data_IF_338605843812
#
_entry.id   IF_338605843812
#
_cell.length_a   1.000
_cell.length_b   1.000
_cell.length_c   1.000
_cell.angle_alpha   90.00
_cell.angle_beta   90.00
_cell.angle_gamma   90.00
#
_symmetry.space_group_name_H-M   'P 1'
#
loop_
_entity.id
_entity.type
_entity.pdbx_description
1 polymer ?
#
# COMPACT_ATOMS: atom_id res chain seq x y z
N UNK A 1 6.70 42.66 -40.94
CA UNK A 1 6.33 41.83 -39.87
C UNK A 1 4.81 41.27 -39.33
N UNK A 2 3.99 40.74 -39.89
CA UNK A 2 2.56 40.01 -39.46
C UNK A 2 2.87 40.39 -37.91
N UNK A 3 1.01 40.09 -37.35
CA UNK A 3 1.30 39.56 -35.82
C UNK A 3 0.89 37.84 -36.09
N UNK A 4 0.99 37.37 -37.16
CA UNK A 4 0.50 36.22 -37.56
C UNK A 4 2.73 35.82 -37.31
N UNK A 5 3.31 36.15 -37.91
CA UNK A 5 4.76 35.94 -38.28
C UNK A 5 5.45 36.44 -36.48
N UNK A 6 4.87 37.92 -36.18
CA UNK A 6 5.73 37.78 -34.51
C UNK A 6 4.82 37.54 -32.93
N UNK A 7 3.91 36.38 -33.36
CA UNK A 7 3.34 35.58 -32.91
C UNK A 7 3.99 34.35 -32.46
N UNK A 8 4.36 33.76 -33.78
CA UNK A 8 5.18 32.54 -33.75
C UNK A 8 6.90 32.62 -33.13
N UNK A 9 7.51 34.11 -33.83
CA UNK A 9 8.63 34.30 -33.20
C UNK A 9 8.39 34.31 -31.89
N UNK A 10 7.64 34.96 -31.06
CA UNK A 10 7.54 35.11 -29.61
C UNK A 10 7.47 33.61 -29.14
N UNK A 11 6.31 32.71 -30.15
CA UNK A 11 5.87 31.47 -29.19
C UNK A 11 7.77 30.91 -29.44
N UNK A 12 8.45 30.67 -30.41
CA UNK A 12 9.73 30.12 -30.55
C UNK A 12 10.79 31.00 -29.78
N UNK A 13 10.74 31.97 -29.29
CA UNK A 13 11.42 32.55 -28.27
C UNK A 13 11.43 31.63 -26.75
N UNK A 14 9.82 31.47 -26.06
CA UNK A 14 9.61 31.34 -24.95
C UNK A 14 9.96 29.29 -25.42
N UNK A 15 9.92 28.69 -26.20
CA UNK A 15 9.54 27.35 -26.02
C UNK A 15 10.73 26.69 -26.75
N UNK A 16 11.83 27.49 -27.29
CA UNK A 16 13.28 27.15 -28.21
C UNK A 16 13.87 26.80 -26.65
N UNK A 17 14.27 27.41 -25.73
CA UNK A 17 15.41 27.15 -24.38
C UNK A 17 14.88 25.98 -23.82
N UNK A 18 13.50 25.24 -23.88
CA UNK A 18 12.95 24.45 -23.05
C UNK A 18 13.07 23.02 -24.19
N UNK A 19 13.42 23.00 -25.19
CA UNK A 19 13.79 22.22 -26.22
C UNK A 19 15.40 21.29 -25.44
N UNK A 20 15.35 20.70 -24.69
CA UNK A 20 16.90 19.89 -24.35
C UNK A 20 16.62 18.77 -25.28
N UNK A 21 15.79 18.13 -25.02
CA UNK A 21 15.92 16.47 -26.29
C UNK A 21 14.94 16.41 -27.43
N UNK A 22 15.22 15.18 -27.87
CA UNK A 22 14.48 14.47 -29.05
C UNK A 22 12.86 14.53 -29.01
N UNK A 23 13.08 14.41 -27.88
CA UNK A 23 11.33 13.96 -26.88
C UNK A 23 10.89 15.25 -26.54
N UNK A 24 11.02 16.40 -26.31
CA UNK A 24 10.25 17.59 -26.37
C UNK A 24 9.69 18.13 -27.14
N UNK A 25 8.26 17.37 -27.29
CA UNK A 25 7.63 17.80 -28.38
C UNK A 25 6.59 19.13 -28.00
N UNK A 26 7.43 20.44 -28.16
CA UNK A 26 6.34 21.23 -28.21
C UNK A 26 6.27 21.69 -30.17
N UNK A 27 5.06 21.67 -30.37
CA UNK A 27 4.47 21.68 -31.74
C UNK A 27 3.70 23.36 -31.99
N UNK A 28 4.34 23.93 -33.55
CA UNK A 28 3.61 24.72 -34.14
C UNK A 28 2.87 24.73 -35.38
N UNK A 29 1.93 24.31 -35.57
CA UNK A 29 0.89 24.60 -36.88
C UNK A 29 0.52 26.00 -37.25
N UNK A 30 0.40 25.78 -38.45
CA UNK A 30 -0.04 27.09 -38.88
C UNK A 30 -0.83 26.73 -40.21
N UNK A 31 -2.43 27.60 -40.15
CA UNK A 31 -3.22 27.46 -40.86
C UNK A 31 -3.54 26.36 -41.11
N UNK A 32 -3.79 25.68 -39.84
CA UNK A 32 -4.62 24.33 -39.27
C UNK A 32 -5.83 24.27 -39.62
N UNK A 33 -6.67 23.23 -39.81
CA UNK A 33 -8.07 23.00 -39.25
C UNK A 33 -7.79 22.57 -37.90
N UNK A 34 -8.17 22.92 -36.31
CA UNK A 34 -8.94 22.67 -35.49
C UNK A 34 -10.56 22.28 -35.14
N UNK A 35 -10.46 20.89 -34.47
CA UNK A 35 -11.68 20.49 -33.60
C UNK A 35 -11.69 20.79 -32.22
N UNK A 36 -13.10 21.88 -32.36
CA UNK A 36 -12.65 22.75 -31.42
C UNK A 36 -14.45 22.11 -30.35
N UNK A 37 -14.39 21.40 -28.90
CA UNK A 37 -15.75 21.99 -28.44
C UNK A 37 -16.51 22.90 -28.35
N UNK A 38 -17.63 22.83 -28.46
CA UNK A 38 -18.10 24.23 -28.09
C UNK A 38 -18.76 24.33 -27.04
N UNK A 39 -18.75 23.36 -25.93
CA UNK A 39 -18.91 22.83 -24.69
C UNK A 39 -18.08 23.50 -23.70
N UNK A 40 -17.05 23.11 -23.86
CA UNK A 40 -15.61 23.16 -22.99
C UNK A 40 -14.57 24.02 -23.72
N UNK A 41 -14.67 24.10 -24.67
CA UNK A 41 -13.76 24.78 -25.52
C UNK A 41 -12.53 24.33 -25.42
N UNK A 42 -12.20 23.10 -25.36
CA UNK A 42 -11.04 22.30 -25.15
C UNK A 42 -11.12 21.89 -27.09
N UNK A 43 -9.55 21.58 -27.50
CA UNK A 43 -8.73 21.05 -28.64
C UNK A 43 -9.09 19.83 -28.57
N UNK A 44 -10.20 19.03 -29.44
CA UNK A 44 -10.03 17.57 -29.71
C UNK A 44 -9.81 17.20 -30.81
N UNK A 45 -8.77 18.01 -31.59
CA UNK A 45 -8.63 17.45 -33.04
C UNK A 45 -7.65 15.87 -32.97
N UNK A 46 -6.68 15.83 -31.86
CA UNK A 46 -5.84 15.25 -31.64
C UNK A 46 -5.90 14.05 -30.68
N UNK A 47 -7.37 14.16 -29.58
CA UNK A 47 -7.36 13.74 -28.19
C UNK A 47 -9.10 13.76 -28.24
N UNK A 48 -9.23 13.36 -26.85
CA UNK A 48 -10.83 13.40 -26.42
C UNK A 48 -11.12 14.63 -25.47
N UNK A 49 -12.35 15.06 -25.44
CA UNK A 49 -13.09 15.62 -24.73
C UNK A 49 -13.17 15.46 -23.08
N UNK A 50 -11.86 15.41 -22.23
CA UNK A 50 -11.96 15.25 -20.90
C UNK A 50 -13.05 15.79 -20.26
N UNK A 51 -13.42 16.93 -20.44
CA UNK A 51 -14.35 17.38 -19.80
C UNK A 51 -15.78 18.02 -20.21
N UNK A 52 -15.98 16.90 -21.48
CA UNK A 52 -17.23 16.65 -21.89
C UNK A 52 -17.46 15.02 -21.68
N UNK A 53 -18.82 14.39 -21.21
CA UNK A 53 -19.71 13.58 -21.11
C UNK A 53 -19.56 12.12 -22.42
N UNK A 54 -19.07 12.93 -23.36
CA UNK A 54 -19.48 12.20 -24.71
C UNK A 54 -18.33 11.67 -24.52
N UNK A 55 -16.64 11.97 -24.62
CA UNK A 55 -15.49 11.57 -24.16
C UNK A 55 -15.04 11.50 -25.96
N UNK A 56 -15.03 10.66 -26.65
CA UNK A 56 -14.21 10.27 -27.49
C UNK A 56 -15.45 10.78 -29.20
N UNK A 57 -16.78 11.02 -28.70
CA UNK A 57 -17.92 11.00 -29.49
C UNK A 57 -18.80 12.21 -29.15
N UNK A 58 -17.60 13.24 -29.37
CA UNK A 58 -18.30 14.61 -28.63
C UNK A 58 -18.97 15.07 -29.88
N UNK A 59 -20.59 15.11 -29.58
CA UNK A 59 -21.71 16.17 -30.62
C UNK A 59 -21.41 16.87 -30.95
N UNK A 60 -20.27 18.08 -29.84
CA UNK A 60 -20.29 19.45 -29.94
C UNK A 60 -18.98 20.07 -30.69
N UNK A 61 -18.23 18.91 -31.41
CA UNK A 61 -17.15 19.23 -32.13
C UNK A 61 -17.49 20.11 -33.49
N UNK A 62 -16.75 21.09 -33.84
CA UNK A 62 -16.66 22.15 -34.83
C UNK A 62 -15.47 22.14 -35.11
N UNK A 63 -15.37 22.25 -36.33
CA UNK A 63 -14.20 22.98 -37.32
C UNK A 63 -14.08 24.09 -37.26
N UNK A 64 -12.81 24.77 -36.86
CA UNK A 64 -12.73 25.87 -36.77
C UNK A 64 -11.07 25.86 -37.49
N UNK A 65 -11.01 26.92 -38.91
CA UNK A 65 -9.77 27.26 -39.37
C UNK A 65 -9.14 28.32 -38.17
N UNK A 66 -7.70 28.34 -37.93
CA UNK A 66 -7.05 28.86 -36.96
C UNK A 66 -5.92 28.88 -37.73
N UNK A 67 -4.71 30.23 -37.69
CA UNK A 67 -3.96 30.65 -38.11
C UNK A 67 -2.08 30.26 -37.97
N UNK A 68 -2.73 30.08 -36.43
CA UNK A 68 -1.25 29.25 -35.66
C UNK A 68 -1.95 28.44 -35.01
N UNK A 69 -1.92 27.40 -34.19
CA UNK A 69 -1.83 26.48 -33.20
C UNK A 69 -0.52 26.14 -32.32
N UNK A 70 -0.61 26.21 -31.39
CA UNK A 70 0.42 25.79 -30.34
C UNK A 70 -0.01 24.45 -29.35
N UNK A 71 1.04 23.64 -29.99
CA UNK A 71 1.07 22.00 -28.29
C UNK A 71 1.93 21.86 -27.84
N UNK A 72 2.09 21.23 -26.32
CA UNK A 72 3.22 20.66 -26.02
C UNK A 72 3.29 18.73 -26.18
N UNK A 73 2.31 18.48 -26.71
CA UNK A 73 1.98 17.00 -26.69
C UNK A 73 1.19 16.52 -25.25
N UNK A 74 0.64 17.81 -24.46
CA UNK A 74 -0.43 17.25 -23.16
C UNK A 74 -0.93 18.11 -23.06
N UNK A 75 -1.45 18.63 -21.85
CA UNK A 75 -2.77 19.41 -21.68
C UNK A 75 -2.72 20.60 -22.13
N UNK A 76 -1.23 21.45 -22.96
CA UNK A 76 -1.24 22.60 -22.74
C UNK A 76 -1.25 22.94 -24.44
N UNK A 77 -2.46 23.56 -24.57
CA UNK A 77 -2.53 23.74 -26.26
C UNK A 77 -3.36 25.32 -26.26
N UNK A 78 -2.80 25.85 -27.60
CA UNK A 78 -3.44 27.49 -27.84
C UNK A 78 -3.78 27.56 -29.05
N UNK A 79 -4.79 27.97 -29.09
CA UNK A 79 -5.02 28.04 -30.80
C UNK A 79 -5.63 29.78 -31.04
N UNK A 80 -4.64 30.52 -32.13
CA UNK A 80 -4.53 31.67 -32.49
C UNK A 80 -5.49 32.11 -33.68
N UNK A 81 -6.56 32.96 -34.03
CA UNK A 81 -6.71 33.73 -35.09
C UNK A 81 -6.75 35.61 -35.15
N UNK A 82 -6.04 35.59 -36.16
CA UNK A 82 -5.28 37.20 -36.74
C UNK A 82 -6.71 37.62 -37.02
N UNK A 83 -7.60 38.41 -36.91
CA UNK A 83 -8.80 38.42 -37.49
C UNK A 83 -9.65 39.88 -37.05
N UNK A 84 -10.10 41.06 -37.90
CA UNK A 84 -10.16 42.28 -37.66
C UNK A 84 -11.84 41.75 -36.65
N UNK A 85 -12.26 41.03 -36.85
CA UNK A 85 -13.76 40.67 -36.57
C UNK A 85 -13.80 39.13 -35.41
N UNK A 86 -13.81 39.44 -34.59
CA UNK A 86 -13.18 38.13 -33.50
C UNK A 86 -14.92 37.23 -34.03
N UNK A 87 -14.67 36.18 -34.43
CA UNK A 87 -16.12 35.04 -33.30
C UNK A 87 -15.66 35.21 -32.61
N UNK A 88 -16.86 34.77 -31.37
CA UNK A 88 -16.87 34.26 -30.49
C UNK A 88 -16.62 32.37 -30.33
N UNK A 89 -15.42 32.15 -30.09
CA UNK A 89 -15.55 30.38 -30.10
C UNK A 89 -14.67 30.61 -28.76
N UNK A 90 -15.30 29.79 -27.89
CA UNK A 90 -14.43 29.31 -26.40
C UNK A 90 -13.09 28.21 -27.64
N UNK A 91 -11.90 28.10 -26.77
CA UNK A 91 -10.45 27.98 -27.17
C UNK A 91 -9.76 29.03 -27.80
N UNK A 92 -10.59 29.64 -28.75
CA UNK A 92 -9.91 30.84 -29.48
C UNK A 92 -9.39 32.01 -29.44
N UNK A 93 -7.89 31.88 -29.33
CA UNK A 93 -7.68 33.44 -28.83
C UNK A 93 -7.47 34.25 -30.28
N UNK A 94 -8.37 35.15 -30.59
CA UNK A 94 -8.59 36.17 -31.21
C UNK A 94 -7.66 37.50 -31.16
N UNK A 95 -6.47 37.25 -32.05
CA UNK A 95 -5.58 38.80 -31.96
C UNK A 95 -6.02 39.69 -33.02
N UNK A 96 -5.85 41.12 -32.93
CA UNK A 96 -6.67 41.88 -33.96
C UNK A 96 -5.66 43.26 -33.97
N UNK A 97 -4.63 43.10 -33.08
CA UNK A 97 -3.35 44.34 -33.13
C UNK A 97 -2.57 43.56 -31.99
N UNK A 98 -1.49 44.25 -31.79
CA UNK A 98 -0.13 44.36 -31.41
C UNK A 98 0.16 44.28 -29.81
N UNK A 99 -1.25 44.86 -29.19
CA UNK A 99 -1.44 45.09 -27.62
C UNK A 99 -1.97 44.16 -27.07
N UNK A 100 -3.10 43.11 -27.61
CA UNK A 100 -3.79 41.77 -27.35
C UNK A 100 -2.56 41.03 -27.74
N UNK A 101 -1.45 40.83 -28.56
CA UNK A 101 -0.60 39.74 -29.11
C UNK A 101 0.33 39.99 -27.96
N UNK A 102 0.65 41.10 -27.36
CA UNK A 102 1.82 40.92 -26.12
C UNK A 102 0.99 40.87 -25.14
N UNK A 103 -0.08 40.80 -24.60
CA UNK A 103 -0.88 40.70 -23.47
C UNK A 103 -1.23 39.13 -23.20
N UNK A 104 -1.60 38.42 -24.80
CA UNK A 104 -1.16 37.07 -25.02
C UNK A 104 -0.10 36.36 -24.71
N UNK A 105 1.08 36.88 -25.03
CA UNK A 105 2.46 36.08 -24.66
C UNK A 105 2.87 36.49 -23.39
N UNK A 106 2.32 37.25 -22.61
CA UNK A 106 2.16 37.18 -21.67
C UNK A 106 1.75 36.42 -20.39
N UNK A 107 0.96 36.08 -20.99
CA UNK A 107 0.20 35.43 -20.01
C UNK A 107 0.93 33.91 -20.51
N UNK A 108 0.77 33.19 -21.74
CA UNK A 108 1.23 32.32 -22.68
C UNK A 108 2.67 31.75 -21.90
N UNK A 109 3.37 32.82 -21.49
CA UNK A 109 4.67 33.08 -21.50
C UNK A 109 4.66 32.35 -19.70
N UNK A 110 3.96 32.94 -18.79
CA UNK A 110 3.36 33.26 -17.49
C UNK A 110 3.28 31.39 -17.41
N UNK A 111 2.19 31.07 -18.25
CA UNK A 111 1.82 29.67 -17.84
C UNK A 111 2.38 29.01 -18.16
N UNK A 112 3.57 28.78 -18.72
CA UNK A 112 4.56 27.79 -19.69
C UNK A 112 5.57 27.81 -18.27
N UNK A 113 6.06 29.16 -17.94
CA UNK A 113 6.84 29.11 -16.52
C UNK A 113 6.05 28.32 -15.73
N UNK A 114 5.26 28.84 -15.36
CA UNK A 114 4.21 27.80 -14.15
C UNK A 114 4.21 25.92 -14.07
N UNK A 115 3.97 25.79 -15.52
CA UNK A 115 4.28 24.25 -15.62
C UNK A 115 5.50 23.95 -15.93
N UNK A 116 6.36 24.62 -16.16
CA UNK A 116 7.88 23.98 -15.72
C UNK A 116 7.72 24.22 -14.28
N UNK A 117 7.65 24.62 -13.40
CA UNK A 117 8.34 25.19 -12.31
C UNK A 117 7.26 23.90 -11.36
N UNK A 118 6.16 23.86 -11.77
CA UNK A 118 5.44 22.34 -11.15
C UNK A 118 5.92 20.85 -11.26
N UNK A 119 6.44 20.81 -12.61
CA UNK A 119 7.56 19.73 -13.29
C UNK A 119 8.47 19.65 -12.25
N UNK A 120 9.43 20.61 -12.27
CA UNK A 120 10.59 20.68 -11.36
C UNK A 120 10.50 20.63 -10.01
N UNK A 121 8.91 20.92 -9.19
CA UNK A 121 8.81 20.26 -8.03
C UNK A 121 8.10 18.96 -7.73
N UNK A 122 7.73 18.80 -9.12
CA UNK A 122 6.88 17.00 -9.09
C UNK A 122 8.47 16.51 -9.06
N UNK A 123 9.11 16.61 -10.07
CA UNK A 123 10.53 15.73 -9.95
C UNK A 123 11.30 15.64 -8.63
N UNK A 124 11.11 16.81 -7.58
CA UNK A 124 12.09 17.24 -6.56
C UNK A 124 11.09 15.66 -5.27
N UNK A 125 9.72 16.10 -5.61
CA UNK A 125 8.66 15.34 -4.56
C UNK A 125 8.87 13.89 -5.11
N UNK A 126 8.84 13.50 -6.20
CA UNK A 126 9.18 12.42 -6.73
C UNK A 126 10.82 11.55 -5.56
N UNK A 127 11.52 12.17 -5.93
CA UNK A 127 12.94 11.80 -5.19
C UNK A 127 12.80 11.44 -3.55
N UNK A 128 11.92 12.62 -3.21
CA UNK A 128 11.53 12.49 -1.93
C UNK A 128 10.44 11.36 -1.40
N UNK A 129 9.72 11.19 -2.33
CA UNK A 129 9.04 9.57 -2.23
C UNK A 129 9.89 8.81 -2.32
N UNK A 130 10.41 8.85 -3.43
CA UNK A 130 11.36 7.10 -3.69
C UNK A 130 11.84 6.67 -2.77
N UNK A 131 12.97 8.19 -1.84
CA UNK A 131 13.44 7.84 -0.65
C UNK A 131 12.73 7.41 0.67
N UNK A 132 11.89 7.88 0.80
CA UNK A 132 10.35 7.81 2.02
C UNK A 132 10.42 6.05 1.73
N UNK A 133 9.60 5.44 0.31
CA UNK A 133 9.93 4.19 0.23
C UNK A 133 10.70 3.33 0.26
N UNK A 134 11.93 3.26 -0.28
CA UNK A 134 13.20 3.05 0.44
C UNK A 134 13.43 2.82 2.61
N UNK A 135 13.12 3.65 2.63
CA UNK A 135 13.50 4.03 4.18
C UNK A 135 12.70 2.85 4.65
N UNK A 136 10.98 3.34 4.44
CA UNK A 136 9.52 2.71 5.38
C UNK A 136 10.06 1.10 4.80
N UNK A 137 10.54 0.50 3.41
CA UNK A 137 11.23 -0.83 3.07
C UNK A 137 12.02 -1.57 3.93
N UNK A 138 12.96 -0.62 3.65
CA UNK A 138 14.24 -1.16 4.73
C UNK A 138 14.06 -1.53 6.37
N UNK A 139 12.74 -0.50 6.63
CA UNK A 139 12.50 -0.81 7.64
C UNK A 139 11.92 -2.48 7.99
N UNK A 140 10.88 -2.41 7.55
CA UNK A 140 9.93 -3.95 7.33
C UNK A 140 10.90 -4.23 6.84
N UNK A 141 12.29 -5.15 5.94
CA UNK A 141 12.82 -5.89 6.22
C UNK A 141 13.91 -6.26 7.58
N UNK A 142 14.05 -5.07 8.18
CA UNK A 142 15.17 -5.24 9.25
C UNK A 142 13.82 -5.90 10.64
N UNK A 143 12.41 -5.37 10.57
CA UNK A 143 11.74 -5.95 11.40
C UNK A 143 11.38 -7.16 11.55
N UNK A 144 11.22 -7.78 9.94
CA UNK A 144 10.16 -8.79 9.97
C UNK A 144 11.33 -9.91 8.93
N UNK A 145 11.47 -11.44 9.87
CA UNK A 145 12.37 -12.45 8.85
C UNK A 145 11.61 -12.31 7.33
N UNK A 146 10.26 -12.72 7.46
CA UNK A 146 9.79 -13.35 6.17
C UNK A 146 9.57 -11.97 5.33
N UNK A 147 10.26 -10.50 5.28
CA UNK A 147 10.70 -9.61 4.51
C UNK A 147 12.59 -9.08 4.04
N UNK A 148 12.93 -9.94 4.58
CA UNK A 148 14.47 -10.34 4.80
C UNK A 148 15.03 -9.98 2.88
N UNK A 149 14.48 -10.47 2.47
CA UNK A 149 15.18 -11.24 1.15
C UNK A 149 14.41 -10.12 0.46
N UNK A 150 13.79 -9.25 0.49
CA UNK A 150 12.68 -8.16 -0.40
C UNK A 150 13.50 -7.28 -0.71
N UNK A 151 13.68 -6.53 -2.13
CA UNK A 151 14.56 -5.55 -2.74
C UNK A 151 14.05 -4.33 -2.30
N UNK A 152 14.26 -3.41 -1.87
CA UNK A 152 14.28 -2.32 -1.68
C UNK A 152 15.27 -1.40 -2.71
N UNK A 153 15.97 -1.61 -3.23
CA UNK A 153 16.87 -0.70 -4.25
C UNK A 153 16.18 -0.10 -5.54
N UNK A 154 15.43 -1.22 -5.84
CA UNK A 154 14.33 -1.48 -6.81
C UNK A 154 13.10 -1.12 -6.68
N UNK A 155 11.99 -0.18 -6.40
CA UNK A 155 10.95 -0.35 -6.04
C UNK A 155 9.84 -0.36 -7.28
N UNK A 156 8.99 -1.09 -7.70
CA UNK A 156 8.16 -0.73 -8.61
C UNK A 156 7.15 0.26 -8.62
N UNK A 157 7.26 1.51 -8.13
CA UNK A 157 6.87 2.68 -7.63
C UNK A 157 6.13 3.67 -8.94
N UNK A 158 5.43 3.81 -9.54
CA UNK A 158 4.95 4.84 -10.48
C UNK A 158 3.79 5.83 -9.54
N UNK A 159 4.34 7.35 -9.79
CA UNK A 159 3.57 8.35 -9.13
C UNK A 159 3.41 9.09 -10.43
N UNK A 160 1.70 9.43 -9.82
CA UNK A 160 1.33 9.83 -11.05
C UNK A 160 0.14 11.35 -10.34
N UNK A 161 0.48 12.24 -10.90
CA UNK A 161 -0.15 13.73 -10.83
C UNK A 161 -1.58 13.63 -11.10
N UNK A 162 -2.01 12.87 -11.50
CA UNK A 162 -3.91 12.80 -11.63
C UNK A 162 -4.23 11.55 -11.07
N UNK A 163 -5.26 11.66 -11.56
CA UNK A 163 -6.49 10.60 -10.70
C UNK A 163 -6.21 9.40 -11.47
N UNK A 164 -6.66 8.26 -10.45
CA UNK A 164 -7.10 6.59 -11.39
C UNK A 164 -8.41 6.44 -12.21
N UNK A 165 -8.45 6.30 -13.05
CA UNK A 165 -9.60 6.03 -13.91
C UNK A 165 -10.08 4.12 -13.76
N UNK A 166 -11.46 4.47 -13.64
CA UNK A 166 -12.12 2.90 -13.49
C UNK A 166 -11.80 2.58 -14.11
N UNK A 167 -12.56 0.62 -14.45
CA UNK A 167 -12.58 -0.27 -15.60
C UNK A 167 -14.01 0.28 -16.83
N UNK A 168 -14.41 1.52 -16.31
CA UNK A 168 -15.46 2.41 -17.52
C UNK A 168 -14.88 3.81 -17.84
N UNK A 169 -13.59 4.20 -17.63
CA UNK A 169 -12.74 5.15 -17.49
C UNK A 169 -13.03 5.93 -16.80
N UNK A 170 -13.99 6.23 -15.93
CA UNK A 170 -14.58 7.35 -14.74
C UNK A 170 -13.52 7.35 -13.62
N UNK A 171 -13.22 8.54 -13.04
CA UNK A 171 -12.36 9.07 -11.97
C UNK A 171 -12.75 8.08 -10.93
N UNK A 172 -12.17 7.55 -10.50
CA UNK A 172 -12.07 6.80 -9.02
C UNK A 172 -11.36 7.78 -7.82
N UNK A 173 -11.97 8.23 -7.08
CA UNK A 173 -12.21 9.27 -6.29
C UNK A 173 -11.85 8.30 -4.74
N UNK A 174 -11.89 7.19 -4.81
CA UNK A 174 -11.75 6.22 -3.11
C UNK A 174 -10.30 5.46 -3.26
N UNK A 175 -9.76 5.29 -3.87
CA UNK A 175 -8.38 4.63 -4.30
C UNK A 175 -7.42 5.18 -4.75
N UNK A 176 -6.18 5.76 -3.84
CA UNK A 176 -5.36 6.43 -4.29
C UNK A 176 -3.79 6.06 -4.56
N UNK A 177 -4.32 4.66 -4.25
CA UNK A 177 -3.00 3.94 -5.07
C UNK A 177 -3.61 2.50 -5.42
N UNK A 178 -3.16 1.55 -6.09
CA UNK A 178 -3.20 0.17 -6.37
C UNK A 178 -1.95 -0.25 -6.94
N UNK A 179 -1.76 -1.51 -5.99
CA UNK A 179 -0.71 -2.51 -6.23
C UNK A 179 -1.59 -3.88 -7.65
N UNK A 180 -1.01 -3.76 -8.66
CA UNK A 180 -1.20 -4.82 -9.77
C UNK A 180 0.14 -5.57 -10.15
N UNK A 181 -0.64 -6.73 -10.25
CA UNK A 181 0.89 -7.53 -10.60
C UNK A 181 -0.31 -8.25 -12.11
N UNK A 182 0.92 -8.03 -13.45
CA UNK A 182 0.61 -8.61 -14.71
C UNK A 182 1.42 -9.52 -15.49
N UNK A 183 1.47 -11.01 -15.20
CA UNK A 183 2.11 -11.63 -15.11
C UNK A 183 3.48 -11.75 -14.52
N UNK A 184 4.82 -11.13 -15.03
CA UNK A 184 6.27 -10.94 -14.27
C UNK A 184 6.04 -9.41 -13.93
N UNK A 185 5.66 -8.51 -13.94
CA UNK A 185 5.75 -7.64 -13.82
C UNK A 185 4.88 -6.76 -12.75
N UNK A 186 5.13 -6.31 -11.81
CA UNK A 186 4.43 -5.56 -10.62
C UNK A 186 4.55 -4.46 -10.36
N UNK A 187 3.94 -3.33 -10.36
CA UNK A 187 3.28 -2.50 -10.15
C UNK A 187 2.37 -1.51 -9.14
N UNK A 188 3.27 -0.76 -8.32
CA UNK A 188 2.58 0.41 -7.09
C UNK A 188 2.23 1.52 -8.21
N UNK A 189 1.25 1.53 -8.00
CA UNK A 189 0.59 3.61 -8.46
C UNK A 189 0.06 4.15 -7.22
N UNK A 190 0.71 5.66 -7.27
CA UNK A 190 0.25 6.51 -6.32
C UNK A 190 -0.20 7.54 -7.21
N UNK A 191 -1.41 7.78 -6.76
CA UNK A 191 -2.31 9.14 -7.43
C UNK A 191 -2.10 10.49 -6.46
N UNK A 192 -2.92 11.46 -7.34
CA UNK A 192 -2.79 12.92 -6.39
C UNK A 192 -1.26 12.99 -5.96
N UNK A 193 0.16 12.40 -5.99
CA UNK A 193 1.10 12.51 -5.17
C UNK A 193 1.47 14.05 -4.76
N UNK A 194 1.35 15.11 -5.72
CA UNK A 194 1.59 16.81 -5.69
C UNK A 194 0.27 17.07 -4.38
N UNK A 195 -0.69 16.60 -4.00
CA UNK A 195 -1.73 16.90 -2.90
C UNK A 195 -0.99 17.28 -1.93
N UNK A 196 -1.28 16.72 -0.53
CA UNK A 196 -1.00 16.43 0.53
C UNK A 196 0.71 14.93 1.03
N UNK A 197 1.27 15.59 1.43
CA UNK A 197 2.91 14.57 1.26
C UNK A 197 2.58 13.56 2.71
N UNK A 198 1.93 14.09 3.41
CA UNK A 198 1.82 12.75 4.64
C UNK A 198 0.28 11.83 4.19
N UNK A 199 -0.41 12.02 3.47
CA UNK A 199 -1.54 11.31 2.69
C UNK A 199 -0.26 10.69 1.62
N UNK A 200 0.41 11.24 0.83
CA UNK A 200 0.42 10.69 -0.29
C UNK A 200 1.51 9.50 0.33
N UNK A 201 2.46 9.95 1.32
CA UNK A 201 3.41 8.27 2.33
C UNK A 201 2.57 7.56 3.19
N UNK A 202 0.95 8.16 3.53
CA UNK A 202 0.34 6.80 3.91
C UNK A 202 -0.16 6.04 3.28
N UNK A 203 -0.36 7.07 1.51
CA UNK A 203 -0.66 5.63 0.23
C UNK A 203 0.45 5.25 0.07
N UNK A 204 1.84 5.56 0.13
CA UNK A 204 3.18 4.54 -0.64
C UNK A 204 2.91 3.82 0.78
N UNK A 205 2.83 3.59 2.01
CA UNK A 205 2.61 2.70 3.20
C UNK A 205 1.68 1.32 2.60
N UNK A 206 0.85 1.97 2.32
CA UNK A 206 -0.45 1.29 2.31
C UNK A 206 -0.31 0.11 1.04
N UNK A 207 0.48 0.66 -0.58
CA UNK A 207 0.66 -0.13 -1.33
C UNK A 207 2.31 -0.73 -0.95
N UNK A 208 2.74 -0.21 -0.23
CA UNK A 208 4.07 -1.19 -0.19
C UNK A 208 3.76 -2.58 0.63
N UNK A 209 2.84 -2.11 1.50
CA UNK A 209 2.92 -3.42 2.68
C UNK A 209 1.92 -4.47 1.54
N UNK A 210 0.86 -3.83 0.41
CA UNK A 210 0.41 -5.10 -0.49
C UNK A 210 1.42 -5.83 -1.50
N UNK A 211 2.30 -5.28 -1.86
CA UNK A 211 3.55 -5.60 -2.26
C UNK A 211 4.20 -6.15 -1.69
N UNK A 212 4.63 -6.48 -0.70
CA UNK A 212 5.94 -7.03 0.56
C UNK A 212 5.11 -8.17 0.94
N UNK A 213 3.66 -8.38 1.14
CA UNK A 213 2.81 -9.06 1.53
C UNK A 213 2.68 -10.32 0.20
N UNK A 214 2.55 -9.65 -0.72
CA UNK A 214 2.26 -10.55 -2.15
C UNK A 214 3.90 -10.73 -2.28
N UNK A 215 4.46 -10.73 -2.73
CA UNK A 215 6.06 -10.87 -2.68
C UNK A 215 6.85 -11.63 -1.66
N UNK A 216 5.71 -12.15 -0.72
CA UNK A 216 6.39 -13.27 0.54
C UNK A 216 5.04 -14.11 0.64
N UNK A 217 3.84 -13.88 -0.72
CA UNK A 217 3.51 -15.22 -0.47
C UNK A 217 2.07 -15.26 0.21
N UNK A 218 1.82 -14.10 1.10
CA UNK A 218 1.04 -13.60 2.34
C UNK A 218 -0.48 -13.33 1.28
N UNK A 219 -1.46 -13.17 2.09
CA UNK A 219 -2.82 -12.80 2.01
C UNK A 219 -2.38 -10.95 1.83
N UNK A 220 -2.52 -10.65 0.61
CA UNK A 220 -2.23 -8.96 0.53
C UNK A 220 -3.58 -8.42 0.45
N UNK A 221 -4.55 -8.77 0.23
CA UNK A 221 -6.22 -8.35 0.24
C UNK A 221 -6.49 -7.05 1.51
N UNK A 222 -6.64 -6.33 1.05
CA UNK A 222 -7.80 -4.81 1.80
C UNK A 222 -8.46 -5.39 2.77
N UNK A 223 -8.93 -6.42 2.74
CA UNK A 223 -10.13 -7.03 3.91
C UNK A 223 -9.16 -8.41 4.48
N UNK A 224 -7.79 -8.61 4.31
CA UNK A 224 -7.05 -9.19 5.29
C UNK A 224 -6.45 -8.74 6.19
N UNK A 225 -6.65 -9.73 7.36
CA UNK A 225 -6.54 -9.82 9.02
C UNK A 225 -4.84 -9.35 9.03
N UNK A 226 -4.42 -9.89 8.10
CA UNK A 226 -2.89 -9.35 8.14
C UNK A 226 -2.34 -8.09 7.25
N UNK A 227 -2.87 -7.88 6.98
CA UNK A 227 -2.80 -6.63 6.02
C UNK A 227 -3.36 -5.62 6.94
N UNK A 228 -4.38 -5.72 7.83
CA UNK A 228 -5.27 -4.29 8.21
C UNK A 228 -4.11 -4.29 9.86
N UNK A 229 -3.73 -5.66 10.35
CA UNK A 229 -2.25 -5.59 11.35
C UNK A 229 -1.26 -5.12 10.99
N UNK A 230 -1.20 -4.22 9.91
CA UNK A 230 0.02 -3.80 9.45
C UNK A 230 -0.39 -2.64 9.09
N UNK A 231 -1.23 -2.33 8.33
CA UNK A 231 -1.85 -0.79 8.31
C UNK A 231 -2.04 -0.03 9.56
N UNK A 232 -2.17 -0.70 10.83
CA UNK A 232 -2.21 -0.43 12.33
C UNK A 232 -1.52 0.09 13.05
N UNK A 233 -0.39 -0.51 12.76
CA UNK A 233 0.90 -0.51 13.13
C UNK A 233 1.73 0.88 12.61
N UNK A 234 1.56 0.94 11.22
CA UNK A 234 2.28 2.10 10.37
C UNK A 234 1.59 2.68 10.08
N UNK A 235 0.04 2.93 10.14
CA UNK A 235 -0.70 4.36 10.02
C UNK A 235 -1.03 4.18 8.76
N UNK A 236 -1.26 3.29 7.84
CA UNK A 236 -1.02 2.52 6.52
C UNK A 236 -2.94 3.02 6.11
N UNK A 237 -3.74 2.84 6.98
CA UNK A 237 -5.08 2.97 6.49
C UNK A 237 -5.52 1.83 5.83
N UNK A 238 -6.26 1.32 5.81
CA UNK A 238 -7.14 -0.04 5.22
C UNK A 238 -8.38 0.35 4.62
N UNK A 239 -8.42 0.16 3.35
CA UNK A 239 -10.05 0.89 2.16
C UNK A 239 -11.40 0.33 2.64
N UNK A 240 -11.12 -1.24 3.16
CA UNK A 240 -12.13 -2.33 2.99
C UNK A 240 -12.28 -2.70 4.48
N UNK A 241 -13.34 -2.68 4.92
CA UNK A 241 -13.77 -3.85 6.10
C UNK A 241 -13.23 -5.19 6.25
N UNK A 242 -12.81 -5.70 6.94
CA UNK A 242 -12.89 -6.93 7.10
C UNK A 242 -13.89 -8.27 7.36
N UNK A 243 -14.22 -9.12 6.54
CA UNK A 243 -15.14 -9.75 6.72
C UNK A 243 -14.93 -10.47 8.16
N UNK A 244 -16.18 -11.61 8.57
CA UNK A 244 -16.20 -12.28 9.89
C UNK A 244 -15.13 -12.81 10.06
N UNK A 245 -14.55 -13.60 9.11
CA UNK A 245 -13.20 -14.69 9.45
C UNK A 245 -12.18 -13.86 9.80
N UNK A 246 -11.61 -13.28 8.89
CA UNK A 246 -10.54 -11.95 8.78
C UNK A 246 -11.20 -11.26 9.95
N UNK A 247 -11.90 -10.59 10.42
CA UNK A 247 -11.87 -9.91 11.55
C UNK A 247 -11.40 -10.98 12.96
N UNK A 248 -12.10 -11.67 13.17
CA UNK A 248 -11.88 -12.66 14.17
C UNK A 248 -10.22 -12.95 14.43
N UNK A 249 -9.63 -13.63 13.21
CA UNK A 249 -8.55 -13.48 13.05
C UNK A 249 -7.71 -12.61 13.28
N UNK A 250 -7.66 -10.90 12.67
CA UNK A 250 -7.36 -9.98 13.38
C UNK A 250 -7.60 -9.72 15.09
N UNK A 251 -8.57 -10.01 15.51
CA UNK A 251 -8.87 -9.50 17.24
C UNK A 251 -8.15 -10.65 18.05
N UNK A 252 -7.64 -11.61 17.26
CA UNK A 252 -6.77 -12.61 18.05
C UNK A 252 -5.32 -12.16 18.05
N UNK A 253 -5.02 -11.79 16.67
CA UNK A 253 -3.78 -11.10 16.37
C UNK A 253 -3.21 -9.53 17.61
N UNK A 254 -4.10 -9.05 17.30
CA UNK A 254 -4.01 -7.49 18.45
C UNK A 254 -4.02 -7.96 19.60
N UNK A 255 -4.47 -9.49 20.14
CA UNK A 255 -4.80 -9.73 21.95
C UNK A 255 -3.17 -10.74 21.68
N UNK A 256 -3.06 -11.36 21.20
CA UNK A 256 -2.11 -12.53 21.19
C UNK A 256 -0.61 -11.94 21.27
N UNK A 257 -0.23 -10.84 20.24
CA UNK A 257 1.15 -10.41 20.19
C UNK A 257 1.66 -9.38 21.12
N UNK A 258 0.59 -8.53 21.87
CA UNK A 258 1.26 -8.28 23.03
C UNK A 258 1.04 -8.90 24.10
N UNK A 259 0.38 -9.82 24.36
CA UNK A 259 0.90 -10.82 25.64
C UNK A 259 2.37 -11.44 25.38
N UNK A 260 2.18 -12.05 24.05
CA UNK A 260 3.59 -12.48 23.85
C UNK A 260 4.90 -12.25 23.98
N UNK A 261 4.38 -10.00 24.24
CA UNK A 261 6.03 -9.62 24.31
C UNK A 261 6.08 -9.48 25.92
N UNK A 262 4.92 -9.29 26.23
CA UNK A 262 4.62 -9.67 27.63
C UNK A 262 5.12 -10.52 28.27
N UNK A 263 4.74 -12.42 28.19
CA UNK A 263 5.53 -13.04 28.28
C UNK A 263 6.91 -13.81 27.95
N UNK A 264 7.44 -13.05 26.76
CA UNK A 264 8.83 -12.86 27.27
C UNK A 264 9.75 -12.07 27.78
N UNK A 265 9.12 -10.63 27.89
CA UNK A 265 9.82 -9.73 29.32
C UNK A 265 10.06 -10.66 30.65
N UNK A 266 8.95 -11.36 30.73
CA UNK A 266 8.65 -11.88 32.32
C UNK A 266 9.68 -13.37 32.45
N UNK A 267 9.18 -14.30 31.30
CA UNK A 267 10.42 -15.33 31.00
C UNK A 267 12.03 -15.02 31.35
N UNK A 268 12.33 -13.70 30.93
CA UNK A 268 13.82 -13.35 30.35
C UNK A 268 14.23 -14.25 29.24
N UNK A 269 13.50 -14.21 28.09
CA UNK A 269 13.59 -14.97 27.03
C UNK A 269 14.68 -14.59 25.67
N UNK A 270 15.35 -15.44 25.35
CA UNK A 270 16.57 -15.19 25.06
C UNK A 270 16.20 -14.14 23.61
N UNK A 271 17.37 -13.16 23.33
CA UNK A 271 17.53 -12.22 22.17
C UNK A 271 16.51 -12.47 21.33
N UNK A 272 15.46 -12.00 20.66
CA UNK A 272 14.65 -12.65 19.17
C UNK A 272 14.16 -13.66 19.66
N UNK A 273 13.82 -14.07 20.42
CA UNK A 273 12.81 -15.22 20.78
C UNK A 273 11.42 -14.76 20.45
N UNK A 274 11.04 -13.23 21.11
CA UNK A 274 10.15 -12.24 20.89
C UNK A 274 9.68 -12.51 19.43
N UNK A 275 10.15 -12.02 18.42
CA UNK A 275 10.08 -11.62 17.10
C UNK A 275 10.20 -12.88 16.40
N UNK A 276 10.47 -14.13 16.60
CA UNK A 276 10.35 -15.77 16.02
C UNK A 276 8.80 -15.46 16.27
N UNK A 277 8.30 -15.58 17.29
CA UNK A 277 7.14 -16.10 17.99
C UNK A 277 6.23 -15.33 17.13
N UNK A 278 6.16 -13.67 16.81
CA UNK A 278 5.43 -13.06 16.30
C UNK A 278 5.45 -13.46 15.47
N UNK A 279 6.69 -13.42 14.47
CA UNK A 279 6.76 -13.67 12.82
C UNK A 279 6.08 -14.98 12.86
N UNK A 280 5.98 -15.75 13.74
CA UNK A 280 5.55 -17.42 13.26
C UNK A 280 3.74 -17.30 13.26
N UNK A 281 3.27 -16.07 14.18
CA UNK A 281 2.03 -16.06 14.56
C UNK A 281 1.39 -14.68 13.04
N UNK A 282 2.65 -14.10 12.56
CA UNK A 282 2.30 -13.07 11.25
C UNK A 282 2.13 -13.84 10.20
N UNK A 283 2.85 -14.80 10.28
CA UNK A 283 2.92 -16.18 8.87
C UNK A 283 1.57 -16.87 8.55
N UNK A 284 1.40 -17.24 9.95
CA UNK A 284 0.11 -18.19 9.92
C UNK A 284 -1.21 -17.47 9.64
N UNK A 285 -0.93 -16.43 10.14
CA UNK A 285 -2.12 -14.96 9.82
C UNK A 285 -2.37 -15.03 8.47
N UNK A 286 -1.37 -14.50 8.20
CA UNK A 286 -0.97 -14.01 6.20
C UNK A 286 -1.38 -15.35 5.43
N UNK A 287 -0.91 -16.52 6.12
CA UNK A 287 -0.64 -17.46 5.11
C UNK A 287 -2.45 -17.69 4.57
N UNK A 288 -2.44 -18.24 3.12
CA UNK A 288 -3.80 -19.08 2.47
C UNK A 288 -3.66 -20.35 3.00
N UNK A 289 -4.71 -20.63 3.51
CA UNK A 289 -5.21 -22.01 3.90
C UNK A 289 -4.44 -23.71 2.84
N UNK A 290 -4.70 -23.30 1.45
CA UNK A 290 -4.34 -23.93 0.66
C UNK A 290 -2.25 -24.09 0.60
N UNK A 291 -2.16 -23.32 0.82
CA UNK A 291 -0.19 -23.36 0.58
C UNK A 291 0.22 -24.17 1.79
N UNK A 292 1.08 -25.53 1.47
CA UNK A 292 1.70 -26.12 2.42
C UNK A 292 2.68 -26.47 1.88
N UNK A 293 3.93 -25.49 1.70
CA UNK A 293 5.18 -25.27 1.55
C UNK A 293 6.18 -24.48 2.86
N UNK A 294 5.22 -24.86 4.01
CA UNK A 294 5.84 -24.69 5.25
C UNK A 294 5.00 -25.17 5.85
N UNK A 295 4.19 -25.81 6.36
CA UNK A 295 2.95 -26.87 7.44
C UNK A 295 3.06 -26.46 9.24
N UNK A 296 4.72 -26.76 8.94
CA UNK A 296 5.35 -27.05 10.80
C UNK A 296 5.10 -25.72 10.92
N UNK A 297 5.79 -24.32 10.34
CA UNK A 297 5.55 -23.00 11.04
C UNK A 297 4.06 -22.30 11.05
N UNK A 298 3.41 -22.91 10.19
CA UNK A 298 1.75 -22.50 10.33
C UNK A 298 1.03 -23.09 10.83
N UNK A 299 1.53 -24.54 11.44
CA UNK A 299 0.75 -25.24 12.57
C UNK A 299 1.34 -24.50 13.98
N UNK A 300 2.61 -23.66 13.90
CA UNK A 300 3.14 -23.28 15.81
C UNK A 300 2.59 -21.80 15.37
N UNK A 301 1.96 -21.16 14.52
CA UNK A 301 1.72 -19.77 14.00
C UNK A 301 0.26 -19.94 14.89
N UNK A 302 -0.08 -20.82 14.25
CA UNK A 302 -1.92 -20.78 14.69
C UNK A 302 -2.19 -21.93 16.33
N UNK A 303 -1.25 -22.42 16.68
CA UNK A 303 -1.11 -22.89 17.66
C UNK A 303 -1.16 -22.00 18.71
N UNK A 304 0.00 -20.66 18.48
CA UNK A 304 0.34 -20.26 19.69
C UNK A 304 -0.90 -19.02 19.66
N UNK A 305 -1.71 -18.68 18.28
CA UNK A 305 -2.63 -18.10 18.38
C UNK A 305 -3.81 -18.52 18.75
N UNK A 306 -4.01 -19.74 19.07
CA UNK A 306 -5.15 -20.60 19.87
C UNK A 306 -4.72 -20.86 21.51
N UNK A 307 -3.57 -20.67 21.96
CA UNK A 307 -3.02 -20.79 23.44
C UNK A 307 -3.56 -20.01 24.35
N UNK A 308 -3.51 -18.29 23.75
CA UNK A 308 -3.80 -16.91 24.03
C UNK A 308 -5.49 -16.93 24.03
N UNK A 309 -5.80 -17.16 23.28
CA UNK A 309 -7.56 -16.92 22.96
C UNK A 309 -8.06 -17.64 24.22
N UNK A 310 -8.18 -18.82 24.21
CA UNK A 310 -8.74 -19.78 25.51
C UNK A 310 -9.13 -19.10 26.80
N UNK A 311 -8.07 -18.09 27.23
CA UNK A 311 -8.19 -17.48 28.73
C UNK A 311 -9.12 -16.86 28.12
N UNK A 312 -10.46 -17.37 28.07
CA UNK A 312 -11.42 -16.09 28.19
C UNK A 312 -12.16 -16.90 29.54
N UNK A 313 -11.74 -16.34 30.54
CA UNK A 313 -12.82 -16.11 31.85
C UNK A 313 -13.77 -16.44 31.77
N UNK A 314 -14.45 -17.66 31.70
CA UNK A 314 -16.19 -17.52 31.84
C UNK A 314 -15.78 -18.77 32.76
N UNK A 315 -16.39 -18.02 34.20
CA UNK A 315 -17.15 -18.48 34.79
C UNK A 315 -16.37 -20.10 35.64
N UNK A 316 -15.18 -19.76 36.02
CA UNK A 316 -15.10 -21.13 37.09
C UNK A 316 -15.31 -20.65 38.35
N UNK A 317 -16.58 -21.47 38.25
CA UNK A 317 -16.92 -21.62 39.68
C UNK A 317 -16.99 -23.05 40.20
N UNK A 318 -16.12 -23.18 41.24
CA UNK A 318 -15.81 -24.22 42.51
C UNK A 318 -16.81 -25.73 42.03
N UNK A 319 -15.90 -26.52 41.29
CA UNK A 319 -16.50 -27.72 42.57
C UNK A 319 -15.19 -28.70 42.12
N UNK A 320 -13.95 -28.78 42.97
CA UNK A 320 -12.87 -29.89 42.73
C UNK A 320 -13.10 -30.93 44.20
N UNK A 321 -14.08 -31.15 44.28
CA UNK A 321 -14.04 -32.12 44.85
C UNK A 321 -13.91 -33.45 44.41
N UNK A 322 -12.93 -33.93 43.97
CA UNK A 322 -12.61 -35.81 43.70
C UNK A 322 -11.43 -36.14 44.38
N UNK A 323 -11.89 -37.36 44.85
CA UNK A 323 -10.59 -37.92 45.72
C UNK A 323 -9.34 -38.77 45.41
N UNK A 324 -8.89 -38.12 43.77
CA UNK A 324 -8.60 -39.53 43.19
C UNK A 324 -7.54 -38.36 42.31
N UNK A 325 -6.81 -37.25 42.73
CA UNK A 325 -6.21 -36.28 41.81
C UNK A 325 -4.27 -36.93 42.32
N UNK A 326 -4.05 -37.58 40.95
CA UNK A 326 -2.40 -38.17 41.12
C UNK A 326 -1.80 -37.01 40.90
N UNK A 327 -0.37 -37.15 41.99
CA UNK A 327 0.47 -35.94 41.40
C UNK A 327 1.61 -36.89 41.19
N UNK A 328 2.28 -35.98 40.03
CA UNK A 328 3.76 -36.20 39.23
C UNK A 328 4.53 -35.00 39.08
N UNK A 329 6.29 -35.60 40.02
CA UNK A 329 7.12 -35.13 40.08
C UNK A 329 7.84 -35.31 38.38
N UNK A 330 8.25 -34.08 38.30
CA UNK A 330 9.41 -33.69 36.71
C UNK A 330 10.05 -34.37 37.61
N UNK A 331 10.60 -35.14 36.50
CA UNK A 331 12.40 -35.53 36.98
C UNK A 331 13.23 -35.05 36.04
N UNK A 332 12.95 -35.00 34.34
CA UNK A 332 13.58 -34.69 33.73
C UNK A 332 12.73 -33.57 32.67
N UNK A 333 13.19 -32.97 32.05
CA UNK A 333 12.86 -31.95 31.02
C UNK A 333 13.85 -31.25 29.39
N UNK A 334 13.57 -31.53 28.51
CA UNK A 334 14.25 -31.70 27.48
C UNK A 334 13.21 -30.33 26.76
N UNK A 335 13.80 -28.78 26.35
CA UNK A 335 13.06 -27.94 25.83
C UNK A 335 13.79 -27.95 24.60
N UNK A 336 14.57 -28.67 23.87
CA UNK A 336 14.65 -28.70 22.68
C UNK A 336 13.76 -29.69 22.23
N UNK A 337 13.92 -30.69 22.49
CA UNK A 337 12.62 -31.89 21.90
C UNK A 337 11.05 -31.56 22.50
N UNK A 338 11.35 -30.64 23.37
CA UNK A 338 9.91 -30.89 23.99
C UNK A 338 9.08 -31.47 24.60
N UNK A 339 10.04 -32.07 25.84
CA UNK A 339 9.41 -33.54 26.29
C UNK A 339 9.68 -33.79 27.88
N UNK A 340 9.08 -33.74 28.30
CA UNK A 340 8.88 -33.89 30.23
C UNK A 340 9.11 -35.22 30.89
N UNK A 341 9.39 -35.78 31.44
CA UNK A 341 9.53 -37.04 32.51
C UNK A 341 9.19 -36.71 33.61
N UNK A 342 8.24 -37.42 34.07
CA UNK A 342 7.57 -36.92 35.09
C UNK A 342 7.31 -38.41 36.25
N UNK A 343 7.22 -38.74 37.90
CA UNK A 343 7.26 -39.64 38.37
C UNK A 343 5.91 -39.61 39.34
N UNK A 344 5.20 -40.75 39.49
CA UNK A 344 4.08 -40.66 40.53
C UNK A 344 4.49 -40.23 41.76
N UNK A 345 3.95 -39.42 42.90
CA UNK A 345 4.74 -38.88 43.57
C UNK A 345 3.66 -39.57 44.94
N UNK A 346 3.58 -39.74 46.59
CA UNK A 346 3.13 -40.13 47.69
C UNK A 346 2.47 -38.91 47.89
N UNK A 347 2.79 -37.65 47.32
CA UNK A 347 2.37 -35.84 48.03
C UNK A 347 0.84 -36.11 47.26
N UNK A 348 0.07 -35.54 48.65
CA UNK A 348 -1.32 -34.55 48.45
C UNK A 348 -1.17 -33.36 48.02
N UNK A 349 -2.14 -33.06 47.11
CA UNK A 349 -2.35 -31.82 46.49
C UNK A 349 -2.24 -30.52 47.76
N UNK A 350 -2.26 -30.91 49.03
CA UNK A 350 -2.25 -30.05 50.10
C UNK A 350 -1.31 -29.70 50.50
N UNK A 351 -0.21 -30.50 50.06
CA UNK A 351 1.14 -30.76 51.00
C UNK A 351 2.31 -30.07 49.57
N UNK A 352 1.61 -29.26 48.25
CA UNK A 352 2.76 -28.79 47.63
C UNK A 352 2.02 -27.30 47.67
N UNK A 353 3.01 -26.51 47.55
CA UNK A 353 2.73 -24.82 47.04
C UNK A 353 1.55 -24.83 45.84
N UNK A 354 0.61 -24.33 46.00
CA UNK A 354 -0.43 -23.54 45.03
C UNK A 354 0.72 -23.04 43.18
N UNK A 355 1.69 -22.27 43.69
CA UNK A 355 2.48 -22.06 42.02
C UNK A 355 3.42 -22.71 42.04
N UNK A 356 3.55 -24.29 42.29
CA UNK A 356 4.52 -25.53 41.88
C UNK A 356 3.57 -26.34 41.83
N UNK A 357 2.48 -26.64 41.22
CA UNK A 357 1.39 -27.31 40.81
C UNK A 357 0.85 -26.81 38.98
N UNK A 358 0.96 -27.39 38.68
CA UNK A 358 0.91 -27.53 37.22
C UNK A 358 -0.50 -28.47 36.79
N UNK A 359 -1.39 -27.63 36.07
CA UNK A 359 -2.76 -28.91 35.38
C UNK A 359 -1.71 -29.47 34.14
N UNK A 360 -1.79 -31.17 34.05
CA UNK A 360 -0.67 -31.56 32.84
C UNK A 360 -1.63 -31.37 31.90
N UNK A 361 -2.90 -31.12 31.28
CA UNK A 361 -3.71 -30.51 30.49
C UNK A 361 -3.15 -28.91 30.04
N UNK A 362 -2.54 -28.39 30.93
CA UNK A 362 -1.59 -26.95 30.71
C UNK A 362 -0.05 -27.29 30.15
N UNK A 363 0.34 -28.45 30.41
CA UNK A 363 1.84 -28.95 29.83
C UNK A 363 1.95 -29.55 28.68
N UNK A 364 0.23 -30.20 28.60
CA UNK A 364 0.32 -31.23 27.01
C UNK A 364 0.37 -30.30 26.10
N UNK A 365 0.15 -28.68 26.35
CA UNK A 365 -0.31 -27.86 24.79
C UNK A 365 1.22 -27.92 24.75
N UNK A 366 2.78 -28.16 25.30
CA UNK A 366 3.87 -27.46 24.65
C UNK A 366 4.53 -28.75 24.92
N UNK A 367 4.25 -30.14 25.64
CA UNK A 367 5.17 -30.96 25.82
C UNK A 367 4.68 -32.27 25.34
N UNK A 368 5.85 -32.97 25.13
CA UNK A 368 5.31 -34.74 25.03
C UNK A 368 5.61 -35.22 26.38
N UNK A 369 4.42 -35.72 27.25
CA UNK A 369 4.94 -36.00 28.92
C UNK A 369 4.71 -37.29 28.65
N UNK A 370 5.95 -38.26 29.76
CA UNK A 370 5.90 -39.35 30.16
C UNK A 370 5.76 -39.60 31.50
N UNK A 371 4.23 -40.36 31.80
CA UNK A 371 4.22 -40.52 33.69
C UNK A 371 4.73 -41.74 33.50
N UNK A 372 5.86 -41.70 34.63
CA UNK A 372 6.39 -43.22 35.11
C UNK A 372 5.07 -43.54 36.66
N UNK A 373 4.27 -44.01 36.46
CA UNK A 373 3.82 -44.79 37.60
C UNK A 373 4.65 -45.52 38.33
N UNK A 374 4.28 -45.19 39.76
CA UNK A 374 5.13 -45.98 41.21
C UNK A 374 4.86 -47.69 41.24
N UNK A 375 3.75 -48.04 40.37
CA UNK A 375 2.73 -49.57 40.87
C UNK A 375 3.97 -49.95 39.40
N UNK A 376 5.02 -50.06 39.10
CA UNK A 376 5.46 -50.58 37.75
C UNK A 376 6.50 -51.90 38.66
N UNK A 377 6.03 -52.47 38.98
CA UNK A 377 6.51 -54.20 39.55
C UNK A 377 6.45 -54.79 38.45
N UNK A 378 7.90 -55.10 38.10
CA UNK A 378 8.28 -55.66 36.91
C UNK A 378 7.35 -56.50 35.82
N UNK A 379 8.10 -56.23 34.37
CA UNK A 379 8.85 -56.73 33.73
C UNK A 379 9.14 -56.64 32.90
#
# INVERSE_FOLDING_TARGET
MSLKQECIDIINLITEPLKKDEFDLYETETDSIRDICELTGEDVTYGDCFECEYYEHCPYKKHVKVDVSFWDYSDFQRNYVFAKKPSVNKGIHYINNRKQLMVEMFNFKKEIEIYKDYYAEFGEKYRDFMEYAKEFGDMLRKEYSFFENMSTDILPIVFHTDFAKDKEGKTDYATRGDFVSRGKQNIINTYYCMDDKEVTKQNIRHELLHYFLYMSDMKYSDDAAIFHYFCGIYDAYAYKDMGEEEQLLYDKMIFVIPELEKKCKELNCKDGAFNANRDAVLLAAGSNREDFSNKELFDYGMKILGMIYEVKTGDIKEDVNNNDTKIYKVTDIDFCDMTIEASETDLSIADVPEDEVFLIEELLVGYRITLINSNGSGM
#
